data_IF_236059269708
#
_entry.id   IF_236059269708
#
_cell.length_a   1.000
_cell.length_b   1.000
_cell.length_c   1.000
_cell.angle_alpha   90.00
_cell.angle_beta   90.00
_cell.angle_gamma   90.00
#
_symmetry.space_group_name_H-M   'P 1'
#
loop_
_entity.id
_entity.type
_entity.pdbx_description
1 polymer ?
#
# COMPACT_ATOMS: atom_id res chain seq x y z
N UNK A 1 5.22 -21.39 -1.73
CA UNK A 1 3.96 -21.12 -2.55
C UNK A 1 4.34 -19.49 -3.38
N UNK A 2 4.08 -19.00 -4.72
CA UNK A 2 4.84 -17.27 -4.79
C UNK A 2 3.51 -16.64 -4.29
N UNK A 3 4.19 -15.85 -3.54
CA UNK A 3 3.57 -14.78 -2.71
C UNK A 3 1.86 -14.25 -3.85
N UNK A 4 2.27 -13.86 -4.76
CA UNK A 4 1.23 -13.87 -5.94
C UNK A 4 0.27 -14.72 -5.70
N UNK A 5 0.48 -15.97 -5.84
CA UNK A 5 -0.46 -17.08 -5.71
C UNK A 5 -1.58 -16.93 -4.05
N UNK A 6 -0.73 -16.72 -3.33
CA UNK A 6 -0.91 -16.30 -1.77
C UNK A 6 -2.24 -15.05 -1.54
N UNK A 7 -2.02 -14.40 -2.54
CA UNK A 7 -2.22 -12.76 -2.74
C UNK A 7 -3.46 -13.25 -3.02
N UNK A 8 -3.87 -13.99 -4.65
CA UNK A 8 -4.73 -14.30 -5.39
C UNK A 8 -5.25 -15.22 -4.61
N UNK A 9 -5.14 -16.17 -3.51
CA UNK A 9 -5.95 -17.01 -2.50
C UNK A 9 -7.09 -15.84 -1.82
N UNK A 10 -6.23 -14.93 -1.06
CA UNK A 10 -6.47 -14.52 -0.18
C UNK A 10 -7.57 -13.44 -0.64
N UNK A 11 -7.50 -12.58 -1.86
CA UNK A 11 -8.33 -11.87 -2.24
C UNK A 11 -9.90 -12.44 -2.80
N UNK A 12 -9.43 -13.82 -2.98
CA UNK A 12 -10.89 -14.69 -3.46
C UNK A 12 -11.81 -14.38 -3.04
N UNK A 13 -11.48 -14.89 -1.23
CA UNK A 13 -12.17 -14.90 -0.35
C UNK A 13 -13.08 -13.48 0.64
N UNK A 14 -12.33 -12.30 -0.69
CA UNK A 14 -13.19 -10.79 0.01
C UNK A 14 -13.94 -10.68 -1.12
N UNK A 15 -15.45 -9.97 -0.15
CA UNK A 15 -16.15 -9.32 -1.06
C UNK A 15 -15.61 -8.22 -1.68
N UNK A 16 -15.98 -8.05 -3.34
CA UNK A 16 -15.52 -7.09 -4.19
C UNK A 16 -14.80 -5.69 -4.10
N UNK A 17 -15.66 -4.87 -2.59
CA UNK A 17 -15.23 -3.64 -1.89
C UNK A 17 -14.07 -3.69 -0.79
N UNK A 18 -13.44 -4.87 -0.69
CA UNK A 18 -12.79 -5.43 0.56
C UNK A 18 -11.45 -5.45 -0.03
N UNK A 19 -11.65 -5.78 -1.26
CA UNK A 19 -10.78 -7.01 -2.41
C UNK A 19 -9.30 -5.60 -2.76
N UNK A 20 -10.11 -4.54 -3.16
CA UNK A 20 -9.14 -3.82 -3.46
C UNK A 20 -8.35 -3.35 -2.61
N UNK A 21 -8.93 -3.11 -1.39
CA UNK A 21 -8.23 -2.39 0.11
C UNK A 21 -6.93 -3.37 0.26
N UNK A 22 -7.36 -4.24 0.39
CA UNK A 22 -6.62 -5.44 0.75
C UNK A 22 -5.23 -5.95 -0.25
N UNK A 23 -5.45 -5.37 -1.69
CA UNK A 23 -4.67 -5.83 -2.58
C UNK A 23 -3.76 -5.29 -2.85
N UNK A 24 -4.43 -3.31 -2.43
CA UNK A 24 -3.17 -2.02 -2.12
C UNK A 24 -2.44 -2.26 -1.50
N UNK A 25 -2.47 -2.67 0.19
CA UNK A 25 -1.39 -2.78 1.03
C UNK A 25 -0.79 -4.28 0.71
N UNK A 26 -1.38 -5.23 0.35
CA UNK A 26 -0.59 -6.17 0.32
C UNK A 26 0.70 -6.58 -0.88
N UNK A 27 -0.27 -5.89 -2.15
CA UNK A 27 0.84 -5.57 -3.88
C UNK A 27 2.04 -4.62 -3.49
N UNK A 28 1.57 -3.80 -2.32
CA UNK A 28 2.68 -1.97 -2.34
C UNK A 28 3.79 -2.74 -1.16
N UNK A 29 3.22 -3.52 0.07
CA UNK A 29 4.13 -4.18 0.48
C UNK A 29 4.92 -4.79 -0.05
N UNK A 30 4.90 -5.71 -0.96
CA UNK A 30 5.75 -6.38 -2.04
C UNK A 30 6.79 -5.30 -2.63
N UNK A 31 6.30 -4.12 -3.04
CA UNK A 31 6.77 -3.22 -3.88
C UNK A 31 8.08 -2.97 -2.88
N UNK A 32 7.33 -2.14 -1.54
CA UNK A 32 7.97 -1.50 -1.07
C UNK A 32 9.84 -1.99 -0.53
N UNK A 33 9.85 -2.97 -0.56
CA UNK A 33 11.54 -2.96 -0.03
C UNK A 33 12.28 -2.83 -1.63
N UNK A 34 11.44 -3.10 -2.70
CA UNK A 34 12.22 -2.27 -3.88
C UNK A 34 12.02 -0.86 -3.86
N UNK A 35 11.64 -0.19 -3.64
CA UNK A 35 11.53 1.11 -3.18
C UNK A 35 12.73 1.82 -2.80
N UNK A 36 13.66 2.35 -3.41
CA UNK A 36 15.03 2.94 -2.48
C UNK A 36 14.20 4.00 -1.95
N UNK A 37 13.60 4.34 -0.78
CA UNK A 37 12.73 4.97 -0.18
C UNK A 37 13.86 6.00 0.63
N UNK A 38 13.71 6.81 0.55
CA UNK A 38 14.70 7.46 2.08
C UNK A 38 13.93 7.32 3.34
N UNK A 39 14.54 6.65 4.18
CA UNK A 39 14.02 5.26 5.35
C UNK A 39 14.12 6.57 6.33
N UNK A 40 14.55 7.88 6.85
CA UNK A 40 14.45 9.46 7.47
C UNK A 40 12.91 10.35 6.60
N UNK A 41 12.88 9.99 5.73
CA UNK A 41 11.42 11.15 4.86
C UNK A 41 10.31 9.96 5.46
N UNK A 42 10.39 8.54 5.21
CA UNK A 42 9.67 7.54 5.63
C UNK A 42 9.37 7.51 7.08
N UNK A 43 10.39 7.73 7.56
CA UNK A 43 10.19 7.72 9.55
C UNK A 43 9.52 9.26 9.91
N UNK A 44 9.57 9.75 9.05
CA UNK A 44 9.15 11.17 9.65
C UNK A 44 7.54 11.42 9.16
N UNK A 45 7.54 10.55 8.00
CA UNK A 45 5.89 10.77 7.76
C UNK A 45 4.89 9.67 8.65
N UNK A 46 5.65 8.58 8.59
CA UNK A 46 5.23 7.31 10.05
C UNK A 46 4.68 8.14 10.96
N UNK A 47 5.56 8.63 11.38
CA UNK A 47 5.47 9.55 13.36
C UNK A 47 4.37 10.22 12.69
N UNK A 48 4.14 11.38 11.72
CA UNK A 48 3.25 12.62 11.76
C UNK A 48 1.38 11.70 11.39
N UNK A 49 1.56 10.22 10.93
CA UNK A 49 0.54 9.54 10.38
C UNK A 49 -0.16 8.73 11.91
N UNK A 50 1.07 8.42 12.77
CA UNK A 50 0.87 7.89 13.73
C UNK A 50 0.38 8.53 14.80
N UNK A 51 0.78 9.97 15.26
CA UNK A 51 0.60 11.10 16.20
C UNK A 51 -1.17 11.31 15.83
N UNK A 52 -1.49 10.96 14.17
CA UNK A 52 -3.01 11.73 14.07
C UNK A 52 -3.72 10.08 14.25
N UNK A 53 -3.33 9.05 14.03
CA UNK A 53 -4.04 7.43 14.63
C UNK A 53 -4.07 7.77 16.36
N UNK A 54 -2.99 8.08 16.54
CA UNK A 54 -3.49 7.83 18.45
C UNK A 54 -4.42 8.94 18.50
N UNK A 55 -4.25 9.69 17.71
CA UNK A 55 -5.47 10.93 18.26
C UNK A 55 -6.90 10.77 18.29
N UNK A 56 -6.76 9.92 17.39
CA UNK A 56 -8.13 8.96 16.87
C UNK A 56 -8.87 7.70 17.96
N UNK A 57 -7.36 7.14 18.89
CA UNK A 57 -7.51 5.79 19.78
C UNK A 57 -6.68 5.34 19.42
N UNK A 58 -6.85 4.16 18.96
CA UNK A 58 -5.67 3.01 18.57
C UNK A 58 -5.32 2.89 17.42
N UNK A 59 -4.11 3.68 17.06
CA UNK A 59 -3.19 3.27 16.01
C UNK A 59 -3.46 2.02 15.41
N UNK A 60 -3.65 0.75 15.87
CA UNK A 60 -3.76 -0.40 15.29
C UNK A 60 -5.51 -0.31 14.14
N UNK A 61 -6.09 0.27 14.85
CA UNK A 61 -7.03 0.02 13.98
C UNK A 61 -7.50 1.72 13.43
N UNK A 62 -7.01 2.53 13.49
CA UNK A 62 -7.30 4.03 12.84
C UNK A 62 -6.12 4.10 12.06
N UNK A 63 -4.94 3.11 11.32
CA UNK A 63 -4.13 3.20 10.73
C UNK A 63 -4.38 2.29 9.09
N UNK A 64 -5.66 1.82 9.22
CA UNK A 64 -6.42 1.33 7.78
C UNK A 64 -6.71 1.94 6.56
N UNK A 65 -6.29 1.30 5.39
CA UNK A 65 -7.61 2.23 3.84
C UNK A 65 -8.78 3.33 4.58
N UNK A 66 -8.59 3.73 3.75
CA UNK A 66 -9.64 5.06 4.19
C UNK A 66 -9.54 5.96 5.94
N UNK A 67 -8.79 5.96 6.20
CA UNK A 67 -8.52 6.02 7.73
C UNK A 67 -7.45 7.71 7.21
N UNK A 68 -7.72 8.32 8.01
CA UNK A 68 -7.14 9.93 8.07
C UNK A 68 -5.98 9.87 8.24
N UNK A 69 -4.97 8.98 9.22
CA UNK A 69 -3.74 8.88 9.58
C UNK A 69 -3.21 8.35 7.76
N UNK A 70 -3.88 7.55 6.94
CA UNK A 70 -3.45 6.76 5.77
C UNK A 70 -2.88 7.95 4.68
N UNK A 71 -4.57 8.72 4.94
CA UNK A 71 -4.46 10.00 3.80
C UNK A 71 -4.14 11.01 3.64
N UNK A 72 -3.36 11.24 5.47
CA UNK A 72 -2.32 12.61 5.21
C UNK A 72 -0.64 12.09 5.05
N UNK A 73 -0.96 10.67 5.73
CA UNK A 73 0.45 10.08 5.18
C UNK A 73 0.95 10.26 3.78
N UNK A 74 -0.06 9.27 2.67
CA UNK A 74 0.15 9.59 1.44
C UNK A 74 0.12 10.97 0.60
N UNK A 75 -0.41 12.01 1.45
CA UNK A 75 -0.38 13.17 0.88
C UNK A 75 1.06 13.53 1.35
N UNK A 76 2.26 13.47 2.23
CA UNK A 76 3.14 13.49 2.85
C UNK A 76 4.62 13.11 1.62
N UNK A 77 3.89 11.66 1.33
CA UNK A 77 4.70 10.63 0.59
C UNK A 77 4.57 11.47 -0.40
N UNK A 78 3.50 11.57 -1.49
CA UNK A 78 3.45 12.23 -2.59
C UNK A 78 3.83 13.65 -2.29
N UNK A 79 4.15 14.54 -2.01
CA UNK A 79 4.95 15.73 -1.87
C UNK A 79 6.55 15.33 -1.94
N UNK A 80 6.74 14.43 -1.04
CA UNK A 80 8.27 14.06 -1.01
C UNK A 80 8.63 13.20 -2.24
N UNK A 81 7.65 12.90 -3.48
CA UNK A 81 7.84 12.86 -4.48
C UNK A 81 7.59 11.11 -4.90
N UNK A 82 7.02 10.55 -4.03
CA UNK A 82 7.16 8.95 -4.18
C UNK A 82 6.06 7.96 -5.35
N UNK A 83 5.56 8.87 -5.59
CA UNK A 83 4.50 8.58 -6.83
C UNK A 83 5.23 7.65 -8.11
N UNK A 84 6.12 8.66 -8.82
CA UNK A 84 7.04 8.21 -9.87
C UNK A 84 7.42 6.45 -9.51
N UNK A 85 8.38 6.69 -8.43
CA UNK A 85 9.01 5.35 -8.26
C UNK A 85 7.90 4.16 -7.92
N UNK A 86 6.93 4.50 -6.90
CA UNK A 86 5.91 3.56 -6.83
C UNK A 86 5.49 3.15 -7.98
N UNK A 87 5.08 3.74 -9.15
CA UNK A 87 4.70 3.25 -10.35
C UNK A 87 5.15 2.95 -10.91
N UNK A 88 6.59 3.09 -11.06
CA UNK A 88 7.83 1.98 -11.65
C UNK A 88 8.04 0.64 -11.25
N UNK A 89 7.84 0.36 -9.97
CA UNK A 89 7.40 -0.27 -9.23
C UNK A 89 6.42 -1.61 -9.29
N UNK A 90 5.17 -1.29 -9.33
CA UNK A 90 3.81 -1.70 -9.57
C UNK A 90 3.86 -2.29 -11.12
N UNK A 91 5.03 -1.21 -11.91
CA UNK A 91 4.90 -1.73 -13.80
C UNK A 91 5.96 -2.55 -13.40
N UNK A 92 7.18 -3.11 -12.91
CA UNK A 92 7.78 -4.26 -13.26
C UNK A 92 7.28 -5.35 -12.50
N UNK A 93 6.36 -4.93 -11.38
CA UNK A 93 5.29 -6.35 -10.63
C UNK A 93 4.45 -7.09 -11.41
N UNK A 94 4.12 -6.12 -11.92
CA UNK A 94 2.49 -6.59 -13.30
C UNK A 94 3.06 -7.02 -13.90
N UNK A 95 4.67 -7.01 -14.83
CA UNK A 95 5.15 -7.99 -15.95
C UNK A 95 5.60 -9.08 -14.98
N UNK A 96 5.99 -9.04 -13.80
CA UNK A 96 6.25 -10.47 -12.75
C UNK A 96 4.82 -11.40 -12.62
N UNK A 97 3.64 -10.59 -12.75
CA UNK A 97 2.67 -11.16 -11.90
C UNK A 97 2.19 -12.44 -12.81
N UNK A 98 2.04 -13.85 -12.37
CA UNK A 98 1.43 -14.83 -13.52
C UNK A 98 0.04 -14.94 -14.10
N UNK A 99 0.30 -15.33 -15.18
CA UNK A 99 -1.47 -15.28 -15.68
C UNK A 99 -2.58 -15.99 -15.10
N UNK A 100 -2.33 -16.85 -14.75
CA UNK A 100 -3.09 -17.36 -13.34
C UNK A 100 -3.75 -16.76 -12.02
N UNK A 101 -3.21 -15.94 -11.89
CA UNK A 101 -3.29 -14.65 -10.67
C UNK A 101 -4.47 -13.81 -11.17
N UNK A 102 -5.55 -13.76 -11.72
CA UNK A 102 -6.03 -12.87 -12.45
C UNK A 102 -6.78 -11.78 -11.39
N UNK A 103 -6.98 -11.91 -10.35
CA UNK A 103 -7.18 -10.91 -9.39
C UNK A 103 -5.93 -10.03 -8.77
N UNK A 104 -4.72 -10.51 -8.97
CA UNK A 104 -3.36 -9.80 -8.80
C UNK A 104 -3.46 -8.94 -9.50
N UNK A 105 -3.24 -9.59 -10.81
CA UNK A 105 -3.45 -8.75 -12.10
C UNK A 105 -4.19 -7.65 -12.53
N UNK A 106 -5.47 -7.53 -12.20
CA UNK A 106 -6.36 -6.75 -12.12
C UNK A 106 -6.27 -5.59 -10.98
N UNK A 107 -5.92 -6.03 -9.85
CA UNK A 107 -5.55 -4.78 -9.01
C UNK A 107 -4.36 -3.91 -8.93
N UNK A 108 -2.94 -4.64 -9.48
CA UNK A 108 -1.83 -4.14 -10.19
C UNK A 108 -2.34 -3.41 -10.79
N UNK A 109 -3.05 -3.28 -11.95
CA UNK A 109 -3.81 -2.76 -13.30
C UNK A 109 -4.45 -1.30 -12.36
N UNK A 110 -5.21 -1.96 -11.47
CA UNK A 110 -6.20 -0.66 -10.88
C UNK A 110 -5.31 0.51 -10.37
N UNK A 111 -4.13 -0.46 -9.32
CA UNK A 111 -3.34 0.90 -8.43
C UNK A 111 -2.44 1.69 -9.72
N UNK A 112 -1.97 1.22 -10.96
CA UNK A 112 -1.36 1.79 -11.92
C UNK A 112 -1.98 2.75 -12.70
N UNK A 113 -3.09 3.12 -12.69
CA UNK A 113 -4.27 3.89 -13.02
C UNK A 113 -4.65 5.09 -12.56
N UNK A 114 -4.86 4.61 -10.63
CA UNK A 114 -4.88 5.54 -9.19
C UNK A 114 -3.64 5.39 -8.45
N UNK A 115 -3.45 6.63 -8.58
CA UNK A 115 -1.92 7.20 -8.58
C UNK A 115 -2.51 7.32 -6.85
N UNK A 116 -3.40 7.79 -6.50
CA UNK A 116 -3.76 7.88 -4.72
C UNK A 116 -4.32 6.72 -4.11
N UNK A 117 -4.80 5.70 -4.58
CA UNK A 117 -4.99 4.14 -4.07
C UNK A 117 -3.86 3.47 -3.66
N UNK A 118 -3.07 3.96 -4.56
CA UNK A 118 -1.23 3.08 -4.48
C UNK A 118 -0.65 4.10 -3.58
N UNK A 119 -0.43 5.40 -3.43
CA UNK A 119 -0.22 5.88 -2.78
C UNK A 119 -0.55 5.74 -1.38
N UNK A 120 -1.99 5.55 -0.76
CA UNK A 120 -2.57 5.30 0.52
C UNK A 120 -2.29 3.44 1.08
N UNK A 121 -2.15 2.93 0.05
CA UNK A 121 -1.86 1.21 0.26
C UNK A 121 -0.30 1.33 0.63
N UNK A 122 0.61 2.29 0.16
CA UNK A 122 2.15 2.52 0.96
C UNK A 122 1.94 3.32 1.81
N UNK A 123 1.10 4.14 2.49
CA UNK A 123 0.98 4.82 3.66
C UNK A 123 0.67 3.96 4.55
N UNK A 124 -0.76 2.95 4.25
CA UNK A 124 -0.79 1.83 5.21
C UNK A 124 0.13 0.98 5.68
N UNK A 125 1.15 0.56 4.70
CA UNK A 125 2.56 -0.09 4.68
C UNK A 125 3.72 0.35 5.56
N UNK A 126 3.44 1.74 5.27
CA UNK A 126 4.35 2.51 6.32
C UNK A 126 4.23 2.58 7.54
N UNK A 127 2.78 2.85 7.89
CA UNK A 127 1.94 2.85 9.34
C UNK A 127 2.68 1.63 10.00
N UNK A 128 1.89 0.97 9.34
CA UNK A 128 2.19 -0.96 10.12
C UNK A 128 3.36 -1.29 10.35
N UNK A 129 4.25 -1.17 9.54
CA UNK A 129 5.99 -1.32 9.41
C UNK A 129 6.24 -0.52 11.25
N UNK A 130 5.81 0.69 11.46
CA UNK A 130 5.93 1.68 12.27
C UNK A 130 5.22 1.23 13.19
N UNK A 131 4.57 0.68 13.57
CA UNK A 131 3.76 -0.46 14.76
C UNK A 131 4.06 -1.30 15.17
N UNK A 132 4.58 -2.48 14.42
CA UNK A 132 5.53 -3.78 14.57
C UNK A 132 4.22 -4.62 14.23
#
# INVERSE_FOLDING_TARGET
>A
MDDAHAIEEALAGLEPEERMRAAAAALVDRVADHLDLDEDELNAAARRGLLLAAAEGNPSESSGVGSRAALETAADLAADGYGEPLRSALLALHDEVPIDCPLVRAAVSELLLDERAALEGLAVVVLHRAIG
#
